data_IF_696246780217
#
_entry.id   IF_696246780217
#
_cell.length_a   1.000
_cell.length_b   1.000
_cell.length_c   1.000
_cell.angle_alpha   90.00
_cell.angle_beta   90.00
_cell.angle_gamma   90.00
#
_symmetry.space_group_name_H-M   'P 1'
#
loop_
_entity.id
_entity.type
_entity.pdbx_description
1 polymer ?
#
# COMPACT_ATOMS: atom_id res chain seq x y z
N UNK A 1 -11.13 -19.04 -20.91
CA UNK A 1 -11.21 -18.01 -19.28
C UNK A 1 -12.16 -16.89 -20.18
N UNK A 2 -13.44 -17.05 -20.04
CA UNK A 2 -13.95 -15.73 -20.07
C UNK A 2 -13.87 -14.44 -18.98
N UNK A 3 -13.38 -13.54 -19.95
CA UNK A 3 -12.53 -11.99 -19.80
C UNK A 3 -14.49 -11.78 -18.86
N UNK A 4 -14.66 -11.96 -17.55
CA UNK A 4 -16.15 -10.96 -17.26
C UNK A 4 -15.56 -9.54 -16.85
N UNK A 5 -15.62 -8.43 -18.18
CA UNK A 5 -16.05 -7.75 -18.08
C UNK A 5 -17.07 -7.20 -17.20
N UNK A 6 -16.54 -6.94 -15.77
CA UNK A 6 -17.83 -6.47 -14.83
C UNK A 6 -17.98 -4.99 -15.19
N UNK A 7 -19.16 -4.58 -15.50
CA UNK A 7 -19.81 -3.21 -15.92
C UNK A 7 -19.20 -1.89 -15.25
N UNK A 8 -17.99 -1.86 -14.36
CA UNK A 8 -18.07 -0.73 -13.45
C UNK A 8 -17.11 0.08 -14.15
N UNK A 9 -16.68 -0.17 -15.10
CA UNK A 9 -15.95 1.34 -16.03
C UNK A 9 -14.35 1.20 -16.03
N UNK A 10 -14.23 1.53 -16.57
CA UNK A 10 -12.49 1.93 -17.43
C UNK A 10 -11.56 2.72 -16.47
N UNK A 11 -11.05 1.22 -15.43
CA UNK A 11 -10.21 1.98 -14.21
C UNK A 11 -8.65 0.91 -14.03
N UNK A 12 -8.11 0.90 -13.28
CA UNK A 12 -7.20 -0.04 -12.86
C UNK A 12 -7.57 -0.50 -11.66
N UNK A 13 -6.93 -1.71 -11.49
CA UNK A 13 -8.35 -2.99 -10.56
C UNK A 13 -7.47 -3.19 -9.56
N UNK A 14 -5.61 -2.58 -9.56
CA UNK A 14 -4.87 -3.45 -8.31
C UNK A 14 -3.90 -3.03 -8.27
N UNK A 15 -2.69 -2.42 -7.96
CA UNK A 15 -1.62 -2.23 -7.76
C UNK A 15 -0.53 -3.67 -8.41
N UNK A 16 0.43 -3.21 -8.86
CA UNK A 16 1.23 -4.30 -9.63
C UNK A 16 2.47 -4.98 -8.49
N UNK A 17 3.29 -3.70 -8.31
CA UNK A 17 4.09 -3.36 -7.47
C UNK A 17 4.65 -2.12 -7.00
N UNK A 18 5.56 -1.82 -6.32
CA UNK A 18 6.35 -0.31 -6.53
C UNK A 18 7.87 -0.62 -6.68
N UNK A 19 8.51 0.57 -6.32
CA UNK A 19 9.95 0.33 -6.94
C UNK A 19 10.34 1.59 -5.79
N UNK A 20 11.14 1.44 -4.65
CA UNK A 20 12.07 2.28 -3.82
C UNK A 20 13.47 2.52 -4.18
N UNK A 21 13.70 3.78 -4.37
CA UNK A 21 15.15 4.25 -3.94
C UNK A 21 15.64 4.30 -2.80
N UNK A 22 16.74 3.60 -2.24
CA UNK A 22 17.47 3.50 -0.75
C UNK A 22 18.61 3.94 -0.75
N UNK A 23 19.41 4.61 0.07
CA UNK A 23 20.63 4.43 0.43
C UNK A 23 21.62 2.87 0.52
N UNK A 24 21.16 2.07 1.19
CA UNK A 24 21.65 0.68 1.69
C UNK A 24 20.92 -0.61 1.11
N UNK A 25 21.46 -0.75 0.15
CA UNK A 25 20.47 -2.60 0.13
C UNK A 25 20.96 -3.40 1.20
N UNK A 26 21.93 -3.39 1.83
CA UNK A 26 22.08 -4.69 3.00
C UNK A 26 21.03 -3.61 4.34
N UNK A 27 20.47 -3.17 4.59
CA UNK A 27 19.84 -2.19 5.30
C UNK A 27 18.72 -2.52 5.06
N UNK A 28 17.99 -2.42 3.73
CA UNK A 28 16.91 -2.63 3.44
C UNK A 28 16.34 -4.31 3.25
N UNK A 29 17.48 -5.29 3.27
CA UNK A 29 17.63 -6.96 2.87
C UNK A 29 17.46 -7.17 4.12
N UNK A 30 17.83 -6.74 4.95
CA UNK A 30 18.02 -6.66 6.48
C UNK A 30 16.44 -6.11 7.36
N UNK A 31 16.04 -5.43 6.97
CA UNK A 31 14.62 -4.84 7.12
C UNK A 31 13.37 -5.40 6.84
N UNK A 32 13.29 -5.63 5.30
CA UNK A 32 12.20 -6.52 4.66
C UNK A 32 12.53 -8.24 4.84
N UNK A 33 13.41 -8.53 5.60
CA UNK A 33 13.64 -10.08 5.68
C UNK A 33 13.15 -9.80 7.23
N UNK A 34 13.54 -8.90 8.39
CA UNK A 34 13.39 -8.97 9.40
C UNK A 34 11.69 -8.66 9.51
N UNK A 35 11.14 -8.34 8.86
CA UNK A 35 9.49 -8.23 8.42
C UNK A 35 8.83 -9.08 7.98
N UNK A 36 9.30 -10.20 7.97
CA UNK A 36 8.76 -11.54 7.22
C UNK A 36 8.68 -11.72 5.95
N UNK A 37 9.18 -10.53 4.63
CA UNK A 37 8.95 -10.44 3.86
C UNK A 37 10.32 -11.97 3.18
N UNK A 38 10.14 -12.58 2.06
CA UNK A 38 10.80 -13.31 0.89
C UNK A 38 11.76 -11.79 0.39
N UNK A 39 12.90 -11.72 0.62
CA UNK A 39 14.58 -11.18 0.03
C UNK A 39 14.80 -11.39 -1.26
N UNK A 40 15.04 -11.06 -2.22
CA UNK A 40 16.15 -12.06 -3.09
C UNK A 40 16.53 -10.68 -4.10
N UNK A 41 18.33 -11.30 -4.08
CA UNK A 41 18.90 -10.08 -5.05
C UNK A 41 18.91 -10.30 -6.31
N UNK A 42 18.58 -9.52 -7.33
CA UNK A 42 18.48 -9.51 -8.16
C UNK A 42 19.20 -8.43 -8.79
N UNK A 43 20.63 -9.27 -9.96
CA UNK A 43 21.58 -8.23 -9.91
C UNK A 43 22.24 -7.24 -9.06
N UNK A 44 21.73 -6.11 -9.28
CA UNK A 44 21.90 -4.71 -8.60
C UNK A 44 20.48 -3.86 -7.94
N UNK A 45 19.57 -4.91 -7.53
CA UNK A 45 18.76 -4.57 -7.29
C UNK A 45 17.74 -5.53 -5.97
N UNK A 46 16.81 -5.05 -5.18
CA UNK A 46 16.42 -6.66 -4.55
C UNK A 46 15.05 -6.69 -5.05
N UNK A 47 14.54 -7.63 -4.85
CA UNK A 47 12.87 -8.18 -5.19
C UNK A 47 12.32 -8.61 -3.52
N UNK A 48 11.40 -8.04 -3.33
CA UNK A 48 10.47 -8.17 -2.62
C UNK A 48 9.07 -8.83 -2.33
N UNK A 49 8.95 -9.94 -1.96
CA UNK A 49 7.75 -11.11 -2.22
C UNK A 49 7.17 -10.93 -0.58
N UNK A 50 5.67 -11.10 -0.90
CA UNK A 50 4.79 -11.43 -0.01
C UNK A 50 4.72 -13.25 0.20
N UNK A 51 3.60 -13.90 1.08
CA UNK A 51 3.51 -15.04 1.16
C UNK A 51 2.46 -15.24 0.00
N UNK A 52 1.88 -14.49 -1.03
CA UNK A 52 1.46 -15.11 -1.95
C UNK A 52 2.36 -15.22 -3.26
N UNK A 53 3.82 -14.94 -3.23
CA UNK A 53 4.66 -15.44 -4.14
C UNK A 53 4.86 -14.27 -5.04
N UNK A 54 3.93 -13.34 -4.88
CA UNK A 54 4.11 -11.99 -6.33
C UNK A 54 5.10 -10.95 -5.64
N UNK A 55 5.64 -10.62 -6.17
CA UNK A 55 6.83 -9.46 -6.12
C UNK A 55 6.11 -8.34 -6.32
N UNK A 56 5.89 -7.89 -4.74
CA UNK A 56 5.27 -6.42 -4.63
C UNK A 56 5.99 -5.09 -4.62
N UNK A 57 7.45 -5.33 -4.42
CA UNK A 57 8.59 -4.47 -4.35
C UNK A 57 9.70 -4.48 -5.36
N UNK A 58 10.56 -3.24 -5.84
CA UNK A 58 12.06 -3.91 -6.27
C UNK A 58 12.19 -2.41 -5.44
N UNK A 59 13.90 -3.04 -4.59
CA UNK A 59 14.36 -1.96 -3.79
C UNK A 59 15.62 -1.29 -5.10
N UNK A 60 16.22 -0.55 -5.05
CA UNK A 60 17.04 0.04 -6.64
C UNK A 60 17.74 1.02 -5.33
N UNK A 61 18.97 0.82 -5.82
CA UNK A 61 20.30 1.36 -4.94
C UNK A 61 19.97 2.98 -5.42
N UNK A 62 20.36 3.91 -4.48
CA UNK A 62 20.33 5.48 -4.73
C UNK A 62 21.28 6.15 -3.66
N UNK A 63 21.58 7.86 -4.11
CA UNK A 63 22.06 8.93 -2.82
C UNK A 63 21.51 8.85 -1.60
N UNK A 64 19.91 8.78 -2.33
CA UNK A 64 18.71 9.20 -1.21
C UNK A 64 17.15 8.07 -1.58
N UNK A 65 16.88 8.13 0.01
CA UNK A 65 14.99 7.21 -0.15
C UNK A 65 14.32 8.12 -1.36
N UNK A 66 13.48 7.43 -1.83
CA UNK A 66 12.37 7.87 -2.74
C UNK A 66 12.07 7.02 -3.48
N UNK A 67 10.43 7.03 -3.90
CA UNK A 67 9.87 6.53 -4.44
C UNK A 67 10.44 6.63 -6.23
N UNK A 68 10.70 5.27 -6.70
CA UNK A 68 10.88 5.59 -7.72
C UNK A 68 10.17 5.44 -8.89
N UNK A 69 8.97 4.13 -8.56
CA UNK A 69 7.78 4.50 -9.23
C UNK A 69 6.49 3.45 -8.60
N UNK A 70 5.53 3.60 -9.01
CA UNK A 70 4.45 2.46 -8.86
C UNK A 70 3.56 2.40 -9.53
N UNK A 71 3.73 1.05 -9.86
CA UNK A 71 2.88 -0.06 -11.23
C UNK A 71 1.35 -0.55 -10.32
N UNK A 72 0.29 0.29 -11.41
CA UNK A 72 -0.81 -0.38 -11.72
C UNK A 72 -1.52 -1.19 -12.71
N UNK A 73 -1.84 -2.28 -12.32
CA UNK A 73 -2.67 -3.33 -12.83
C UNK A 73 -4.11 -2.66 -13.93
N UNK A 74 -4.43 -2.71 -15.06
CA UNK A 74 -5.41 -2.97 -15.42
C UNK A 74 -5.71 -4.35 -16.35
N UNK A 75 -7.37 -4.04 -16.55
CA UNK A 75 -7.41 -5.18 -18.05
C UNK A 75 -7.07 -4.86 -19.11
N UNK A 76 -6.71 -6.22 -19.98
CA UNK A 76 -6.07 -6.07 -21.41
C UNK A 76 -7.19 -4.79 -22.71
N UNK A 77 -8.78 -5.00 -21.81
CA UNK A 77 -8.90 -4.14 -22.76
C UNK A 77 -9.05 -2.41 -22.20
N UNK A 78 -8.73 -2.45 -21.00
CA UNK A 78 -8.73 -1.12 -20.60
C UNK A 78 -7.97 0.05 -20.86
N UNK A 79 -6.64 -0.93 -21.03
CA UNK A 79 -5.40 0.43 -21.07
C UNK A 79 -5.66 1.26 -22.03
N UNK A 80 -6.03 1.38 -23.59
CA UNK A 80 -6.24 2.08 -24.63
C UNK A 80 -7.22 3.23 -23.78
N UNK A 81 -8.22 2.89 -23.25
CA UNK A 81 -9.19 3.69 -22.83
C UNK A 81 -8.54 4.90 -21.44
N UNK A 82 -7.96 4.36 -20.64
CA UNK A 82 -6.91 4.87 -19.39
C UNK A 82 -5.92 5.52 -19.78
N UNK A 83 -5.45 5.35 -21.27
CA UNK A 83 -4.80 6.31 -21.53
C UNK A 83 -5.39 7.84 -22.18
N UNK A 84 -6.10 7.16 -22.84
CA UNK A 84 -7.51 9.06 -22.70
C UNK A 84 -7.88 9.50 -21.88
N UNK A 85 -8.12 8.40 -20.43
CA UNK A 85 -8.59 9.34 -18.80
C UNK A 85 -7.27 10.62 -19.08
N UNK A 86 -6.13 9.82 -19.29
CA UNK A 86 -4.62 10.27 -18.49
C UNK A 86 -4.62 11.57 -19.19
N UNK A 87 -4.79 11.24 -20.51
CA UNK A 87 -4.06 12.77 -21.44
C UNK A 87 -5.65 13.90 -20.99
N UNK A 88 -6.63 13.04 -20.71
CA UNK A 88 -7.69 14.05 -20.40
C UNK A 88 -7.55 14.55 -19.05
N UNK A 89 -6.71 14.37 -17.81
CA UNK A 89 -6.58 14.66 -16.89
C UNK A 89 -5.62 15.42 -16.84
N UNK A 90 -4.63 15.80 -18.06
CA UNK A 90 -3.82 16.21 -18.20
C UNK A 90 -2.50 15.64 -17.97
N UNK A 91 -2.31 14.38 -17.65
CA UNK A 91 -0.99 13.55 -17.76
C UNK A 91 -0.37 13.72 -18.98
N UNK A 92 1.12 14.20 -18.95
CA UNK A 92 2.11 13.41 -20.04
C UNK A 92 2.31 12.27 -19.87
N UNK A 93 2.22 11.38 -21.23
CA UNK A 93 2.14 10.52 -21.40
C UNK A 93 3.93 10.49 -21.66
N UNK A 94 4.47 9.24 -21.44
CA UNK A 94 6.30 9.22 -21.72
C UNK A 94 6.21 8.61 -22.73
N UNK A 95 6.86 8.44 -23.71
CA UNK A 95 7.37 7.71 -25.47
C UNK A 95 7.86 6.74 -25.17
N UNK A 96 8.53 6.55 -24.03
CA UNK A 96 9.66 5.35 -23.50
C UNK A 96 9.81 5.04 -22.27
N UNK A 97 9.83 3.76 -21.87
CA UNK A 97 10.34 3.11 -20.40
C UNK A 97 11.10 3.75 -19.91
N UNK A 98 11.36 5.04 -18.47
CA UNK A 98 12.25 5.58 -18.11
C UNK A 98 12.98 4.80 -17.23
N UNK A 99 12.28 3.23 -17.00
CA UNK A 99 13.38 2.25 -16.15
C UNK A 99 14.15 1.32 -16.94
N UNK A 100 15.37 1.06 -17.10
CA UNK A 100 16.05 0.54 -17.52
C UNK A 100 16.08 -1.76 -17.03
N UNK A 101 15.33 -1.39 -15.85
CA UNK A 101 14.46 -2.96 -15.36
C UNK A 101 13.83 -3.40 -15.31
N UNK A 102 13.48 -4.43 -16.52
CA UNK A 102 12.91 -5.55 -16.67
C UNK A 102 11.13 -5.48 -16.61
N UNK A 103 10.89 -4.05 -16.40
CA UNK A 103 9.39 -3.88 -16.96
C UNK A 103 9.09 -3.05 -18.21
N UNK A 104 9.06 -3.84 -19.16
CA UNK A 104 8.96 -3.45 -20.18
C UNK A 104 7.30 -3.32 -20.96
N UNK A 105 6.42 -2.66 -21.36
CA UNK A 105 5.10 -2.10 -21.66
C UNK A 105 4.31 -1.37 -20.42
N UNK A 106 2.97 -0.99 -21.30
CA UNK A 106 2.38 -0.76 -20.63
C UNK A 106 2.47 1.30 -20.73
N UNK A 107 1.77 2.03 -20.10
CA UNK A 107 1.94 3.62 -19.99
C UNK A 107 2.46 4.19 -18.40
N UNK A 108 3.65 4.89 -19.06
CA UNK A 108 4.53 5.84 -18.40
C UNK A 108 4.13 7.14 -18.32
N UNK A 109 3.66 7.84 -16.89
CA UNK A 109 3.56 9.23 -16.75
C UNK A 109 4.07 9.58 -15.64
N UNK A 110 3.66 10.96 -15.53
CA UNK A 110 3.95 11.58 -13.88
C UNK A 110 2.69 12.32 -13.48
N UNK A 111 2.30 11.68 -12.01
CA UNK A 111 1.02 12.34 -11.36
C UNK A 111 1.74 14.10 -11.13
N UNK A 112 0.11 14.72 -10.64
CA UNK A 112 0.64 15.98 -10.63
C UNK A 112 1.53 16.19 -9.69
N UNK A 113 2.15 15.74 -8.67
CA UNK A 113 3.14 15.82 -7.66
C UNK A 113 4.64 15.11 -8.30
N UNK A 114 4.69 15.06 -9.71
CA UNK A 114 5.63 14.40 -10.16
C UNK A 114 6.45 13.14 -10.01
N UNK A 115 5.39 12.36 -9.20
CA UNK A 115 5.31 10.52 -8.83
C UNK A 115 5.70 10.23 -10.50
N UNK A 116 6.47 8.95 -10.57
CA UNK A 116 6.38 8.20 -11.83
C UNK A 116 5.71 7.31 -11.57
N UNK A 117 4.24 6.80 -12.60
CA UNK A 117 3.55 6.07 -12.21
C UNK A 117 3.16 5.11 -13.65
N UNK A 118 3.13 3.84 -13.88
CA UNK A 118 3.34 3.03 -14.50
C UNK A 118 1.50 2.57 -14.59
N UNK A 119 1.02 2.33 -15.73
CA UNK A 119 -0.42 1.05 -16.05
C UNK A 119 -0.09 0.03 -16.91
N UNK A 120 -0.19 -1.12 -16.40
CA UNK A 120 -0.14 -2.44 -17.39
C UNK A 120 -1.26 -3.18 -17.33
N UNK A 121 -1.29 -4.03 -18.28
CA UNK A 121 -2.02 -5.08 -18.36
C UNK A 121 -1.37 -6.14 -17.58
N UNK A 122 -1.64 -6.46 -16.98
CA UNK A 122 -1.74 -7.59 -15.73
C UNK A 122 -2.30 -8.50 -14.68
N UNK A 123 -2.69 -9.71 -14.28
CA UNK A 123 -3.49 -9.77 -12.84
C UNK A 123 -3.69 -9.00 -12.27
N UNK A 124 -5.01 -9.00 -11.66
CA UNK A 124 -5.71 -9.05 -10.51
C UNK A 124 -4.48 -9.25 -9.28
N UNK A 125 -4.23 -8.34 -8.10
CA UNK A 125 -3.82 -8.70 -7.57
C UNK A 125 -4.70 -8.81 -5.84
N UNK A 126 -5.69 -7.69 -5.92
CA UNK A 126 -6.08 -7.35 -4.90
C UNK A 126 -7.25 -8.61 -4.51
N UNK A 127 -7.27 -8.95 -3.52
CA UNK A 127 -8.64 -10.12 -3.71
C UNK A 127 -9.97 -9.65 -4.56
N UNK A 128 -10.79 -11.06 -4.52
CA UNK A 128 -12.04 -10.92 -5.12
C UNK A 128 -13.26 -10.22 -3.74
N UNK A 129 -12.69 -10.75 -2.55
CA UNK A 129 -13.75 -10.56 -1.84
C UNK A 129 -13.03 -10.29 0.06
N UNK A 130 -13.40 -9.54 0.70
CA UNK A 130 -12.73 -9.51 2.06
C UNK A 130 -12.18 -10.61 2.65
N UNK A 131 -11.04 -10.35 2.81
CA UNK A 131 -9.90 -11.40 3.18
C UNK A 131 -10.51 -12.00 4.62
N UNK A 132 -10.35 -13.40 5.01
CA UNK A 132 -10.99 -13.44 6.18
C UNK A 132 -10.01 -13.31 7.58
N UNK A 133 -10.40 -12.69 8.26
CA UNK A 133 -9.45 -12.86 9.51
C UNK A 133 -8.83 -13.92 10.01
N UNK A 134 -8.67 -14.70 10.57
CA UNK A 134 -7.87 -15.82 11.00
C UNK A 134 -8.41 -16.00 12.86
N UNK A 135 -9.54 -16.68 13.00
CA UNK A 135 -9.91 -16.72 14.32
C UNK A 135 -9.68 -18.49 14.83
N UNK A 136 -9.19 -18.50 15.86
CA UNK A 136 -9.20 -19.33 16.32
C UNK A 136 -10.32 -20.02 17.42
N UNK A 137 -11.48 -20.66 17.11
CA UNK A 137 -12.30 -21.19 18.10
C UNK A 137 -10.92 -21.67 19.21
N UNK A 138 -11.21 -21.65 20.55
CA UNK A 138 -11.06 -21.56 22.02
C UNK A 138 -11.93 -22.30 22.73
N UNK A 139 -11.96 -23.19 22.96
CA UNK A 139 -13.13 -24.15 23.87
C UNK A 139 -13.27 -24.05 25.40
N UNK A 140 -13.84 -24.02 25.85
CA UNK A 140 -13.86 -23.93 27.36
C UNK A 140 -12.66 -24.77 28.01
N UNK A 141 -12.24 -24.59 28.72
CA UNK A 141 -11.16 -25.36 29.70
C UNK A 141 -9.89 -26.09 28.80
N UNK A 142 -9.77 -24.47 27.80
CA UNK A 142 -8.60 -25.28 26.96
C UNK A 142 -7.68 -24.32 26.62
N UNK A 143 -6.31 -24.14 26.47
CA UNK A 143 -5.30 -23.12 26.52
C UNK A 143 -5.48 -22.01 24.95
N UNK A 144 -5.98 -21.37 24.30
CA UNK A 144 -6.11 -20.60 23.56
C UNK A 144 -4.68 -19.96 22.88
N UNK A 145 -3.75 -20.02 23.40
CA UNK A 145 -2.74 -19.27 23.24
C UNK A 145 -1.07 -20.13 23.38
N UNK A 146 -0.64 -19.80 22.50
CA UNK A 146 0.34 -21.10 22.91
C UNK A 146 1.88 -20.39 23.47
N UNK A 147 2.99 -20.94 24.24
CA UNK A 147 4.07 -19.86 24.66
C UNK A 147 4.77 -19.63 23.80
N UNK A 148 5.28 -18.57 24.55
CA UNK A 148 6.07 -17.23 23.86
C UNK A 148 7.22 -17.95 23.22
N UNK A 149 8.27 -19.18 23.49
CA UNK A 149 9.41 -19.34 22.85
C UNK A 149 8.81 -20.27 21.38
N UNK A 150 7.03 -20.40 21.57
CA UNK A 150 6.22 -21.43 20.20
C UNK A 150 6.06 -20.25 19.17
N UNK A 151 6.16 -19.38 19.33
CA UNK A 151 5.95 -17.81 18.33
C UNK A 151 6.46 -17.96 17.38
N UNK A 152 5.48 -18.58 15.85
CA UNK A 152 6.07 -18.24 14.88
C UNK A 152 6.28 -16.95 14.01
N UNK A 153 7.47 -16.78 13.70
CA UNK A 153 7.58 -16.31 13.03
C UNK A 153 6.55 -15.24 11.72
N UNK A 154 5.77 -13.94 11.89
CA UNK A 154 4.80 -13.44 10.59
C UNK A 154 5.34 -12.99 9.44
N UNK A 155 4.37 -13.51 8.80
CA UNK A 155 4.44 -13.62 7.24
C UNK A 155 3.67 -12.60 6.45
N UNK A 156 3.75 -11.82 6.30
CA UNK A 156 2.84 -11.04 5.79
C UNK A 156 2.53 -12.02 4.18
N UNK A 157 1.25 -11.92 3.81
CA UNK A 157 0.26 -12.72 3.39
C UNK A 157 0.41 -11.98 1.53
N UNK A 158 0.10 -11.00 1.53
CA UNK A 158 0.08 -9.59 0.49
C UNK A 158 0.59 -8.24 0.85
N UNK A 159 0.75 -7.50 -0.22
CA UNK A 159 0.49 -5.77 0.02
C UNK A 159 -1.21 -5.92 0.24
N UNK A 160 -1.26 -4.50 1.10
CA UNK A 160 -2.48 -4.34 1.21
C UNK A 160 -2.58 -2.67 0.43
N UNK A 161 -1.88 -1.77 0.65
CA UNK A 161 -1.66 -0.10 0.22
C UNK A 161 -0.46 0.46 0.38
N UNK A 162 -0.74 1.81 -0.41
CA UNK A 162 0.22 2.55 -0.25
C UNK A 162 -0.12 3.55 0.15
N UNK A 163 0.65 4.80 1.04
CA UNK A 163 0.49 5.82 1.24
C UNK A 163 1.79 6.67 0.84
N UNK A 164 0.67 8.38 0.29
CA UNK A 164 2.20 8.88 -0.29
C UNK A 164 1.71 10.70 0.50
N UNK A 165 2.79 10.66 0.44
CA UNK A 165 2.88 12.46 0.81
C UNK A 165 2.70 13.06 -0.12
N UNK A 166 1.59 14.49 -0.38
CA UNK A 166 1.36 15.18 -1.59
C UNK A 166 1.11 16.70 -0.89
N UNK A 167 1.31 17.82 -1.76
CA UNK A 167 1.18 19.01 -1.02
C UNK A 167 -0.40 19.46 -1.45
N UNK A 168 -1.26 18.88 -1.89
CA UNK A 168 -2.77 19.08 -2.01
C UNK A 168 -3.28 17.41 -2.38
N UNK A 169 -3.84 17.04 -1.54
CA UNK A 169 -4.66 16.10 -1.33
C UNK A 169 -6.08 15.93 -2.11
N UNK A 170 -6.96 16.78 -1.91
CA UNK A 170 -7.89 16.54 -3.24
C UNK A 170 -7.47 16.84 -4.73
N UNK A 171 -6.11 17.53 -5.34
CA UNK A 171 -5.96 17.21 -6.51
C UNK A 171 -4.90 16.17 -6.93
N UNK A 172 -4.84 15.75 -5.42
CA UNK A 172 -4.10 14.39 -6.12
C UNK A 172 -5.35 13.29 -6.31
N UNK A 173 -6.19 13.40 -5.42
CA UNK A 173 -7.50 12.32 -5.75
C UNK A 173 -8.32 12.31 -6.61
N UNK A 174 -8.58 13.90 -7.90
CA UNK A 174 -9.16 14.24 -8.60
C UNK A 174 -8.75 13.66 -9.72
N UNK A 175 -7.23 13.43 -10.20
CA UNK A 175 -6.36 13.19 -11.01
C UNK A 175 -6.46 11.79 -10.81
N UNK A 176 -6.37 10.91 -10.04
CA UNK A 176 -6.31 9.50 -9.78
C UNK A 176 -7.96 8.89 -9.75
N UNK A 177 -8.97 9.50 -9.69
CA UNK A 177 -10.44 9.25 -9.96
C UNK A 177 -10.32 9.53 -11.65
N UNK A 178 -9.83 10.69 -12.22
CA UNK A 178 -9.98 10.90 -13.73
C UNK A 178 -9.40 10.04 -14.27
N UNK A 179 -8.26 9.97 -14.46
CA UNK A 179 -7.52 9.23 -15.23
C UNK A 179 -6.85 8.12 -14.88
N UNK A 180 -7.06 7.20 -13.46
CA UNK A 180 -6.62 6.36 -13.10
C UNK A 180 -8.56 4.97 -13.21
N UNK A 181 -9.48 5.64 -12.70
CA UNK A 181 -10.91 5.83 -12.70
C UNK A 181 -11.02 5.05 -11.37
N UNK A 182 -9.74 5.52 -10.60
CA UNK A 182 -10.07 5.06 -8.93
C UNK A 182 -10.87 6.04 -8.45
N UNK A 183 -11.76 5.63 -6.84
CA UNK A 183 -12.76 6.27 -6.25
C UNK A 183 -12.14 6.95 -5.14
N UNK A 184 -12.81 7.70 -4.74
CA UNK A 184 -13.19 8.52 -3.48
C UNK A 184 -13.52 6.96 -2.41
N UNK A 185 -12.93 6.45 -1.15
CA UNK A 185 -13.63 5.80 0.02
C UNK A 185 -14.06 6.90 0.75
N UNK A 186 -12.88 7.51 1.36
CA UNK A 186 -13.28 8.43 2.77
C UNK A 186 -12.17 9.39 2.75
N UNK A 187 -12.12 10.70 3.46
CA UNK A 187 -11.30 11.48 3.50
C UNK A 187 -11.24 12.24 4.85
N UNK A 188 -10.71 13.22 5.29
CA UNK A 188 -10.41 13.64 6.57
C UNK A 188 -10.33 15.08 5.97
N UNK A 189 -11.05 16.56 5.82
CA UNK A 189 -10.60 17.42 5.44
C UNK A 189 -9.74 17.48 4.31
N UNK A 190 -8.74 18.11 3.85
CA UNK A 190 -7.93 18.13 2.84
C UNK A 190 -6.44 18.02 3.65
N UNK A 191 -6.44 16.99 4.84
CA UNK A 191 -5.49 16.12 5.40
C UNK A 191 -5.41 14.97 4.97
N UNK A 192 -6.07 14.13 4.66
CA UNK A 192 -5.64 12.57 4.14
C UNK A 192 -7.06 12.53 3.28
N UNK A 193 -6.81 11.38 2.16
CA UNK A 193 -7.90 10.95 1.30
C UNK A 193 -7.09 9.53 1.50
N UNK A 194 -8.12 8.55 0.95
CA UNK A 194 -8.24 7.40 0.59
C UNK A 194 -9.23 6.54 -0.58
N UNK A 195 -8.42 6.04 -2.03
CA UNK A 195 -8.85 6.07 -3.31
C UNK A 195 -8.83 4.03 -3.12
N UNK A 196 -10.17 3.77 -3.81
CA UNK A 196 -10.25 2.29 -4.00
C UNK A 196 -10.08 1.90 -5.58
N UNK A 197 -10.17 0.90 -6.31
CA UNK A 197 -10.23 0.40 -7.38
C UNK A 197 -11.78 -0.50 -7.40
N UNK A 198 -12.84 0.23 -8.25
CA UNK A 198 -13.87 0.18 -8.52
C UNK A 198 -14.34 -1.51 -9.11
N UNK A 199 -13.59 -2.61 -9.31
CA UNK A 199 -13.14 -3.68 -9.93
C UNK A 199 -12.85 -5.08 -8.36
N UNK A 200 -13.27 -4.24 -7.13
CA UNK A 200 -12.85 -4.88 -5.32
C UNK A 200 -11.84 -4.58 -5.09
N UNK A 201 -11.93 -3.84 -4.23
CA UNK A 201 -10.65 -3.77 -3.33
C UNK A 201 -10.50 -3.49 -2.12
N UNK A 202 -9.39 -3.79 -1.10
CA UNK A 202 -9.44 -3.08 0.32
C UNK A 202 -10.16 -1.59 -0.43
N UNK A 203 -10.35 -1.05 1.11
CA UNK A 203 -11.22 -0.02 1.42
C UNK A 203 -10.06 1.13 0.50
N UNK A 204 -8.71 1.05 0.53
CA UNK A 204 -8.07 1.94 -0.09
C UNK A 204 -7.01 0.86 -0.66
N UNK A 205 -6.04 1.37 -2.13
CA UNK A 205 -5.05 1.15 -2.97
C UNK A 205 -4.00 2.12 -2.34
N UNK A 206 -4.72 3.35 -2.75
CA UNK A 206 -3.45 4.90 -2.18
C UNK A 206 -4.62 5.32 -1.49
N UNK A 207 -3.84 5.75 -0.56
CA UNK A 207 -3.99 7.37 -0.07
C UNK A 207 -3.05 8.29 -0.36
N UNK A 208 -3.90 9.30 0.49
CA UNK A 208 -3.01 10.58 0.57
C UNK A 208 -2.98 11.64 1.48
N UNK A 209 -1.53 11.82 1.93
CA UNK A 209 -1.72 12.69 3.11
C UNK A 209 -0.84 14.42 3.06
N UNK A 210 -1.28 15.10 3.31
CA UNK A 210 -1.01 16.04 3.31
C UNK A 210 0.90 16.62 3.71
N UNK A 211 1.53 17.30 3.06
CA UNK A 211 2.64 17.72 3.18
C UNK A 211 3.15 18.97 2.73
N UNK A 212 4.07 19.14 2.91
CA UNK A 212 4.44 20.68 1.85
C UNK A 212 5.19 19.93 0.77
N UNK A 213 5.51 18.70 0.32
CA UNK A 213 6.07 17.70 -1.12
C UNK A 213 5.76 16.54 -1.09
N UNK A 214 6.04 16.34 -2.11
CA UNK A 214 5.60 14.80 -2.26
C UNK A 214 6.72 13.86 -1.44
N UNK A 215 6.23 12.60 -1.08
CA UNK A 215 6.90 11.78 -1.11
C UNK A 215 6.48 9.84 -0.39
N UNK A 216 7.45 9.23 -0.36
CA UNK A 216 6.97 7.92 0.08
C UNK A 216 6.35 7.92 1.58
N UNK A 217 5.25 7.59 2.20
CA UNK A 217 5.11 7.47 3.62
C UNK A 217 5.52 6.24 4.17
N UNK A 218 4.13 5.75 3.61
CA UNK A 218 4.24 3.71 3.93
C UNK A 218 3.57 2.79 2.83
N UNK A 219 3.71 1.22 3.28
CA UNK A 219 2.73 0.73 2.79
C UNK A 219 2.84 -0.45 3.81
N UNK A 220 1.25 -0.68 3.48
CA UNK A 220 0.81 -1.59 4.45
C UNK A 220 0.80 -2.98 3.59
N UNK A 221 0.87 -4.55 4.32
CA UNK A 221 1.00 -6.21 4.73
C UNK A 221 0.12 -6.58 5.17
N UNK A 222 -0.71 -6.88 4.62
CA UNK A 222 -1.70 -7.79 5.47
C UNK A 222 -1.19 -9.10 5.47
N UNK A 223 -1.55 -9.27 6.86
CA UNK A 223 -1.56 -10.34 8.16
C UNK A 223 -2.90 -11.37 8.57
N UNK A 224 -2.77 -12.30 8.80
CA UNK A 224 -4.08 -12.87 8.79
C UNK A 224 -4.70 -12.99 10.40
N UNK A 225 -3.91 -12.42 10.99
CA UNK A 225 -4.84 -11.70 12.20
C UNK A 225 -3.80 -11.06 13.49
N UNK A 226 -5.29 -10.04 14.28
CA UNK A 226 -4.53 -9.19 15.28
C UNK A 226 -3.61 -9.45 16.09
N UNK A 227 -3.26 -10.99 16.54
CA UNK A 227 -2.26 -11.51 17.39
C UNK A 227 -1.23 -11.40 16.01
N UNK A 228 -1.21 -11.86 14.82
CA UNK A 228 -0.07 -11.83 14.13
C UNK A 228 0.51 -10.08 13.59
N UNK A 229 -0.69 -8.91 13.77
CA UNK A 229 -0.17 -7.58 13.92
C UNK A 229 0.86 -6.66 15.46
N UNK A 230 0.21 -7.87 16.73
CA UNK A 230 1.23 -7.25 18.13
C UNK A 230 2.02 -8.26 18.01
N UNK A 231 2.56 -9.90 17.78
CA UNK A 231 3.57 -10.98 17.08
C UNK A 231 4.67 -10.06 16.04
N UNK A 232 4.16 -9.63 14.79
CA UNK A 232 5.26 -8.52 13.84
C UNK A 232 5.23 -7.48 14.75
N UNK A 233 4.87 -6.84 15.67
CA UNK A 233 6.07 -5.67 16.28
C UNK A 233 6.69 -6.01 16.92
N UNK A 234 6.92 -7.51 17.79
CA UNK A 234 7.82 -7.76 18.56
C UNK A 234 8.42 -8.63 18.27
N UNK A 235 8.42 -9.31 16.48
CA UNK A 235 9.77 -9.80 15.71
C UNK A 235 10.32 -8.35 15.59
N UNK A 236 9.88 -7.45 14.82
CA UNK A 236 10.53 -6.24 14.30
C UNK A 236 11.36 -5.83 15.77
N UNK A 237 10.81 -5.28 17.02
CA UNK A 237 11.41 -4.68 17.95
C UNK A 237 12.68 -5.97 18.39
N UNK A 238 12.69 -7.22 18.30
CA UNK A 238 13.61 -8.12 18.45
C UNK A 238 15.32 -7.81 17.22
N UNK A 239 14.27 -7.42 16.45
CA UNK A 239 15.45 -7.61 15.38
C UNK A 239 16.36 -6.26 15.04
N UNK A 240 15.69 -5.07 16.60
CA UNK A 240 16.07 -4.09 16.65
C UNK A 240 15.55 -2.95 16.19
N UNK A 241 14.31 -3.19 15.06
CA UNK A 241 13.52 -1.91 14.45
C UNK A 241 12.25 -1.77 15.70
N UNK A 242 12.48 -0.83 16.52
CA UNK A 242 11.51 -0.23 17.64
C UNK A 242 11.06 0.90 17.68
N UNK A 243 11.79 1.97 16.52
CA UNK A 243 10.12 2.84 16.29
C UNK A 243 9.01 2.40 15.05
N UNK A 244 8.21 3.06 15.06
CA UNK A 244 6.73 3.12 14.73
C UNK A 244 5.65 3.61 15.76
N UNK A 245 4.63 3.36 14.99
CA UNK A 245 3.16 3.47 15.68
C UNK A 245 2.53 2.27 16.41
N UNK A 246 1.56 2.30 16.63
CA UNK A 246 0.80 1.05 17.39
C UNK A 246 1.26 0.31 18.72
N UNK A 247 0.67 -1.03 18.54
CA UNK A 247 -0.28 -1.68 18.15
C UNK A 247 -1.88 -0.51 18.79
N UNK A 248 -2.71 -0.74 17.15
CA UNK A 248 -3.63 0.46 17.07
C UNK A 248 -5.27 0.00 16.34
N UNK A 249 -6.25 0.21 16.52
CA UNK A 249 -7.21 0.26 15.16
C UNK A 249 -7.63 1.68 14.23
N UNK A 250 -7.60 1.93 13.20
CA UNK A 250 -7.96 3.12 12.47
C UNK A 250 -9.60 2.86 12.55
N UNK A 251 -9.77 4.15 12.36
CA UNK A 251 -12.03 4.40 11.95
C UNK A 251 -11.32 4.50 10.64
N UNK A 252 -11.16 5.02 9.73
CA UNK A 252 -10.83 4.80 8.22
C UNK A 252 -10.57 3.52 7.48
N UNK A 253 -10.94 2.90 7.03
CA UNK A 253 -10.39 1.45 6.91
C UNK A 253 -10.39 0.09 8.03
N UNK A 254 -11.15 0.47 9.29
CA UNK A 254 -11.27 0.07 10.33
C UNK A 254 -10.20 -1.24 10.36
N UNK A 255 -8.71 -1.39 9.91
CA UNK A 255 -7.83 -1.66 9.99
C UNK A 255 -7.06 -2.20 11.46
N UNK A 256 -7.12 -3.05 12.44
CA UNK A 256 -5.66 -2.91 12.95
C UNK A 256 -4.28 -3.18 12.46
N UNK A 257 -3.44 -2.00 13.29
CA UNK A 257 -2.46 -1.62 12.77
C UNK A 257 -1.06 -2.04 13.32
N UNK A 258 0.17 -1.91 12.94
CA UNK A 258 1.48 -1.51 13.88
C UNK A 258 2.30 -1.26 12.56
N UNK A 259 2.80 0.14 12.44
CA UNK A 259 3.83 1.08 12.00
C UNK A 259 5.12 0.23 12.05
N UNK A 260 6.34 0.07 11.51
CA UNK A 260 7.24 -0.02 11.99
C UNK A 260 8.09 0.67 10.77
N UNK A 261 9.12 1.79 11.71
CA UNK A 261 9.96 2.91 10.90
C UNK A 261 11.18 2.41 10.16
N UNK A 262 11.08 2.28 9.32
CA UNK A 262 11.95 1.98 8.28
C UNK A 262 13.51 2.45 8.43
N UNK A 263 14.66 2.63 7.80
CA UNK A 263 16.20 3.03 8.25
C UNK A 263 16.16 4.14 7.79
N UNK A 264 15.01 5.12 6.77
CA UNK A 264 15.61 6.31 6.17
C UNK A 264 13.90 6.81 6.16
N UNK A 265 12.97 6.40 7.33
CA UNK A 265 12.12 7.40 7.78
C UNK A 265 10.37 7.14 7.65
N UNK A 266 10.46 6.30 6.75
CA UNK A 266 9.13 5.66 6.11
C UNK A 266 8.82 4.82 6.80
N UNK A 267 7.38 4.14 6.63
CA UNK A 267 7.41 2.88 7.54
C UNK A 267 6.81 1.76 6.71
N UNK A 268 7.08 0.42 7.20
CA UNK A 268 6.20 -0.64 6.93
C UNK A 268 4.96 -1.25 7.54
N UNK A 269 4.11 -1.16 7.40
CA UNK A 269 2.33 -1.63 8.40
C UNK A 269 1.92 -3.11 8.12
N UNK A 270 2.37 -3.59 9.44
CA UNK A 270 1.27 -4.96 9.32
C UNK A 270 -0.10 -4.95 9.74
N UNK A 271 -1.04 -5.11 8.76
CA UNK A 271 -2.48 -4.82 8.60
C UNK A 271 -3.43 -5.33 8.55
N UNK A 272 -4.40 -5.79 9.10
CA UNK A 272 -5.27 -7.04 9.21
C UNK A 272 -6.85 -6.56 9.71
N UNK A 273 -7.75 -6.71 8.95
CA UNK A 273 -8.80 -6.82 8.89
C UNK A 273 -9.31 -5.20 8.14
N UNK A 274 -9.19 -4.81 7.14
CA UNK A 274 -9.49 -3.68 6.52
C UNK A 274 -11.02 -3.99 5.66
N UNK A 275 -11.75 -2.82 5.65
CA UNK A 275 -12.75 -3.21 5.18
C UNK A 275 -12.27 -3.24 3.49
N UNK A 276 -13.44 -4.01 2.99
CA UNK A 276 -13.79 -3.98 1.62
C UNK A 276 -14.29 -3.40 0.88
N UNK A 277 -14.23 -2.93 -0.34
CA UNK A 277 -15.37 -2.41 -1.10
C UNK A 277 -15.57 -3.59 -2.28
N UNK A 278 -16.25 -4.53 -2.16
CA UNK A 278 -17.35 -5.25 -3.46
C UNK A 278 -17.24 -4.44 -4.56
N UNK A 279 -16.53 -4.93 -5.75
CA UNK A 279 -16.84 -4.92 -7.38
C UNK A 279 -18.30 -4.16 -7.34
N UNK A 280 -18.32 -3.06 -7.81
CA UNK A 280 -19.47 -2.23 -7.94
C UNK A 280 -20.46 -1.86 -7.08
N UNK A 281 -19.55 -1.83 -5.95
CA UNK A 281 -20.85 -1.02 -4.70
C UNK A 281 -20.20 0.33 -4.62
N UNK A 282 -21.24 1.17 -4.50
CA UNK A 282 -21.37 2.79 -4.05
C UNK A 282 -21.13 2.43 -2.64
N UNK A 283 -19.91 2.80 -2.48
CA UNK A 283 -19.20 2.92 -1.09
C UNK A 283 -19.50 4.53 -0.90
N UNK A 284 -20.41 4.61 0.42
CA UNK A 284 -20.43 5.97 1.19
C UNK A 284 -19.58 6.64 1.41
N UNK A 285 -19.11 7.46 0.50
CA UNK A 285 -17.44 8.24 1.10
C UNK A 285 -18.14 8.98 1.77
N UNK A 286 -17.14 9.72 2.99
CA UNK A 286 -17.46 10.48 4.06
C UNK A 286 -16.34 11.49 4.25
N UNK A 287 -16.45 12.97 4.68
CA UNK A 287 -15.99 13.65 5.31
C UNK A 287 -15.85 13.65 6.34
N UNK A 288 -14.42 13.70 7.36
CA UNK A 288 -14.48 13.31 8.97
C UNK A 288 -13.57 14.56 9.35
N UNK A 289 -13.96 14.60 10.54
CA UNK A 289 -13.36 15.69 11.53
C UNK A 289 -11.47 14.75 11.59
N UNK A 290 -10.69 15.29 11.18
CA UNK A 290 -9.27 14.67 11.55
C UNK A 290 -8.94 14.36 13.10
N UNK A 291 -9.49 15.31 14.16
CA UNK A 291 -9.23 14.42 15.83
C UNK A 291 -10.40 13.42 15.82
N UNK A 292 -11.18 13.08 14.92
CA UNK A 292 -12.26 11.53 15.04
C UNK A 292 -11.89 10.57 14.12
N UNK A 293 -10.95 11.07 13.55
CA UNK A 293 -10.91 9.91 12.26
C UNK A 293 -9.84 8.92 11.57
N UNK A 294 -8.73 9.39 12.45
CA UNK A 294 -7.60 8.51 12.41
C UNK A 294 -6.93 7.07 12.98
N UNK A 295 -7.81 7.08 14.25
CA UNK A 295 -7.82 5.69 15.14
C UNK A 295 -9.23 5.89 16.17
N UNK A 296 -9.51 4.59 16.18
CA UNK A 296 -10.45 4.53 17.36
C UNK A 296 -9.61 4.24 18.70
N UNK A 297 -8.44 3.57 18.70
CA UNK A 297 -7.60 3.27 20.14
C UNK A 297 -6.35 2.76 19.66
N UNK A 298 -5.73 2.84 20.35
CA UNK A 298 -3.81 3.05 20.11
C UNK A 298 -2.83 3.87 20.88
N UNK A 299 -1.92 3.94 20.71
CA UNK A 299 -0.75 4.97 21.13
C UNK A 299 -1.30 6.13 20.39
N UNK A 300 -0.82 7.30 21.59
CA UNK A 300 -0.35 8.66 20.57
C UNK A 300 0.65 8.75 19.59
N UNK A 301 -0.19 9.36 18.56
CA UNK A 301 1.00 9.05 17.24
C UNK A 301 1.92 9.97 17.56
N UNK A 302 3.16 9.08 17.39
CA UNK A 302 5.01 9.96 17.07
C UNK A 302 4.72 11.12 16.43
N UNK A 303 5.40 12.21 16.92
CA UNK A 303 5.73 13.41 16.26
C UNK A 303 6.44 12.86 14.72
N UNK A 304 7.08 12.03 14.60
CA UNK A 304 7.84 11.85 13.46
C UNK A 304 7.27 10.99 12.38
N UNK A 305 5.70 10.36 12.49
CA UNK A 305 5.06 9.89 12.22
C UNK A 305 4.57 10.29 10.56
N UNK A 306 3.95 11.59 11.12
CA UNK A 306 3.54 13.03 10.12
C UNK A 306 4.72 13.23 9.09
N UNK A 307 5.79 13.13 9.50
CA UNK A 307 7.35 13.71 8.71
C UNK A 307 7.52 13.06 7.84
N UNK A 308 7.33 14.01 6.55
CA UNK A 308 7.67 13.99 5.35
C UNK A 308 9.35 13.39 5.13
N UNK A 309 10.44 12.83 5.16
CA UNK A 309 11.57 13.12 5.01
C UNK A 309 12.36 13.14 3.46
N UNK A 310 11.58 13.40 2.75
CA UNK A 310 11.89 13.76 1.52
C UNK A 310 11.91 15.22 0.72
N UNK A 311 10.71 15.91 1.93
CA UNK A 311 10.88 17.24 1.81
C UNK A 311 11.52 18.03 1.82
#
# INVERSE_FOLDING_TARGET
MSDHRDSHGVAVHSIDHFALNVPSLSEAERFFSAFGLEVTRVGASLDIRAGDGHRWARILPSEHKSLAYLSFNCFEGDLPAIQRQLMTAGASIRSSSPVTTGTTGGIWFNDPDGNLIQVRVGPKTTPREKTALAHAEVAADSRGSCMRSELREVRPRRMSHVLLFTPDTLRAVDFYERGLGLRLSDRSADVIAFTHAPHGSDHHLVAFVKSTAKGWHHVAWDVASVNEVGAGATQMAAAGFREGWGTGRHVLGSNYFHYVRDPWGSFSEYSADMDFVSAGTAWPAGDFLPEDSLYQWGPDVPDYFIRNTEA
#
